data_IF_728715634183
#
_entry.id   IF_728715634183
#
_cell.length_a   1.000
_cell.length_b   1.000
_cell.length_c   1.000
_cell.angle_alpha   90.00
_cell.angle_beta   90.00
_cell.angle_gamma   90.00
#
_symmetry.space_group_name_H-M   'P 1'
#
loop_
_entity.id
_entity.type
_entity.pdbx_description
1 polymer ?
#
# COMPACT_ATOMS: atom_id res chain seq x y z
N UNK A 1 -0.94 -6.79 -0.56
CA UNK A 1 -0.86 -6.57 1.15
C UNK A 1 -0.97 -8.24 1.87
N UNK A 2 0.14 -8.17 2.64
CA UNK A 2 0.62 -9.63 3.10
C UNK A 2 -0.20 -10.04 4.19
N UNK A 3 -0.72 -11.63 4.30
CA UNK A 3 -1.79 -11.75 4.74
C UNK A 3 -2.00 -11.80 6.38
N UNK A 4 -0.76 -11.50 6.75
CA UNK A 4 -0.84 -10.95 8.79
C UNK A 4 -1.01 -9.70 8.54
N UNK A 5 -1.00 -8.91 8.09
CA UNK A 5 -1.22 -7.55 7.85
C UNK A 5 -2.86 -7.32 7.66
N UNK A 6 -3.46 -8.32 6.47
CA UNK A 6 -5.02 -8.13 6.48
C UNK A 6 -5.80 -8.81 7.29
N UNK A 7 -5.10 -9.94 8.00
CA UNK A 7 -5.60 -10.56 9.01
C UNK A 7 -5.44 -9.45 10.63
N UNK A 8 -4.74 -8.80 10.75
CA UNK A 8 -4.59 -7.84 11.95
C UNK A 8 -5.53 -6.60 11.62
N UNK A 9 -5.72 -6.13 10.17
CA UNK A 9 -6.50 -5.37 9.66
C UNK A 9 -8.24 -5.51 10.17
N UNK A 10 -8.54 -6.92 9.49
CA UNK A 10 -9.68 -7.56 9.97
C UNK A 10 -10.30 -7.22 11.25
N UNK A 11 -9.09 -8.43 12.39
CA UNK A 11 -9.18 -8.61 13.84
C UNK A 11 -9.18 -7.17 14.26
N UNK A 12 -8.45 -5.98 13.85
CA UNK A 12 -8.54 -4.83 14.96
C UNK A 12 -9.67 -3.59 14.54
N UNK A 13 -9.89 -3.57 12.96
CA UNK A 13 -10.97 -2.89 12.63
C UNK A 13 -12.39 -3.19 12.69
N UNK A 14 -12.90 -3.15 13.78
CA UNK A 14 -13.86 -3.47 14.30
C UNK A 14 -14.92 -2.92 14.03
N UNK A 15 -16.58 -3.68 13.87
CA UNK A 15 -17.71 -2.18 13.91
C UNK A 15 -17.57 -1.88 15.44
N UNK A 16 -17.75 0.12 15.90
CA UNK A 16 -18.33 0.28 16.86
C UNK A 16 -16.74 0.63 17.69
N UNK A 17 -15.68 0.48 16.88
CA UNK A 17 -14.53 0.80 17.73
C UNK A 17 -13.67 1.68 15.88
N UNK A 18 -13.23 1.58 15.45
CA UNK A 18 -12.70 1.59 14.09
C UNK A 18 -13.87 2.37 12.97
N UNK A 19 -14.60 2.29 12.84
CA UNK A 19 -16.15 2.73 11.88
C UNK A 19 -17.13 2.06 12.33
N UNK A 20 -18.33 2.57 11.48
CA UNK A 20 -19.96 2.14 12.39
C UNK A 20 -20.51 3.28 13.31
N UNK A 21 -21.88 3.20 13.65
CA UNK A 21 -22.37 4.00 14.07
C UNK A 21 -21.97 4.10 15.22
N UNK A 22 -20.71 3.89 16.23
CA UNK A 22 -19.89 4.53 17.41
C UNK A 22 -18.52 4.55 17.11
N UNK A 23 -18.00 4.10 16.35
CA UNK A 23 -16.45 3.79 15.79
C UNK A 23 -15.97 4.70 15.33
N UNK A 24 -15.57 6.38 16.03
CA UNK A 24 -15.25 7.13 15.71
C UNK A 24 -13.27 7.00 16.20
N UNK A 25 -12.69 5.95 16.67
CA UNK A 25 -11.29 5.73 17.38
C UNK A 25 -10.07 6.08 16.24
N UNK A 26 -10.36 5.96 15.13
CA UNK A 26 -9.81 6.49 13.66
C UNK A 26 -9.78 7.41 13.22
N UNK A 27 -10.81 7.98 13.44
CA UNK A 27 -11.72 9.54 13.23
C UNK A 27 -9.89 10.50 13.13
N UNK A 28 -9.69 11.19 12.14
CA UNK A 28 -8.81 12.56 11.44
C UNK A 28 -7.26 12.14 11.79
N UNK A 29 -6.85 11.09 12.94
CA UNK A 29 -5.57 10.08 12.48
C UNK A 29 -5.33 9.86 11.06
N UNK A 30 -3.74 10.51 11.11
CA UNK A 30 -2.84 10.31 9.58
C UNK A 30 -2.67 8.95 9.49
N UNK A 31 -2.83 8.25 8.41
CA UNK A 31 -2.31 7.08 7.57
C UNK A 31 -1.23 7.31 6.57
N UNK A 32 -0.05 6.41 6.84
CA UNK A 32 0.84 7.00 5.32
C UNK A 32 1.56 5.23 5.29
N UNK A 33 0.92 5.18 3.99
CA UNK A 33 1.43 3.62 3.48
C UNK A 33 2.85 3.54 2.95
N UNK A 34 3.59 2.77 3.86
CA UNK A 34 4.95 2.73 3.60
C UNK A 34 5.13 1.11 3.19
N UNK A 35 5.93 0.73 2.25
CA UNK A 35 5.90 -0.47 1.67
C UNK A 35 7.30 -0.50 0.63
N UNK A 36 7.59 -1.82 0.31
CA UNK A 36 8.64 -1.74 -0.69
C UNK A 36 8.33 -3.25 -1.44
N UNK A 37 8.59 -2.79 -3.09
CA UNK A 37 8.68 -3.22 -4.23
C UNK A 37 9.57 -4.05 -4.74
N UNK A 38 9.70 -4.87 -5.47
CA UNK A 38 10.57 -6.50 -5.73
C UNK A 38 11.34 -5.44 -6.98
N UNK A 39 10.27 -5.28 -8.04
CA UNK A 39 10.37 -4.41 -9.35
C UNK A 39 11.13 -2.93 -9.13
N UNK A 40 12.29 -2.40 -9.77
CA UNK A 40 12.32 -1.15 -9.94
C UNK A 40 10.86 -0.26 -10.45
N UNK A 41 10.82 1.09 -10.28
CA UNK A 41 10.36 2.10 -10.15
C UNK A 41 9.60 1.93 -11.45
N UNK A 42 10.63 2.79 -12.68
CA UNK A 42 10.28 2.43 -13.67
C UNK A 42 9.23 1.37 -14.42
N UNK A 43 9.44 -0.10 -13.85
CA UNK A 43 8.14 -0.62 -13.87
C UNK A 43 6.77 -0.67 -14.16
N UNK A 44 6.88 -0.03 -12.82
CA UNK A 44 5.24 0.42 -12.27
C UNK A 44 4.44 1.66 -13.47
N UNK A 45 4.61 1.72 -14.37
CA UNK A 45 3.73 2.13 -15.64
C UNK A 45 2.83 1.43 -16.01
N UNK A 46 2.27 2.03 -17.18
CA UNK A 46 0.90 1.55 -17.91
C UNK A 46 1.89 0.67 -18.98
N UNK A 47 2.70 1.37 -19.56
CA UNK A 47 3.63 0.60 -20.78
C UNK A 47 4.66 -0.50 -19.82
N UNK A 48 5.12 -0.10 -19.02
CA UNK A 48 5.76 -1.15 -18.17
C UNK A 48 5.44 -2.31 -17.50
N UNK A 49 6.41 -3.46 -17.67
CA UNK A 49 6.37 -4.97 -16.75
C UNK A 49 5.08 -4.92 -16.34
N UNK A 50 4.85 -4.14 -15.05
CA UNK A 50 3.54 -4.41 -14.04
C UNK A 50 2.21 -3.52 -14.32
N UNK A 51 2.12 -2.96 -15.88
CA UNK A 51 1.11 -2.69 -16.08
C UNK A 51 -0.17 -1.57 -15.55
N UNK A 52 1.05 -0.98 -14.75
CA UNK A 52 0.13 -0.13 -13.71
C UNK A 52 0.82 0.74 -12.95
N UNK A 53 1.00 1.95 -12.74
CA UNK A 53 1.67 3.02 -11.73
C UNK A 53 1.23 2.41 -10.35
N UNK A 54 2.00 2.92 -9.29
CA UNK A 54 2.06 2.56 -7.68
C UNK A 54 0.78 2.75 -6.90
N UNK A 55 0.12 3.95 -7.79
CA UNK A 55 -1.04 4.68 -6.91
C UNK A 55 -2.60 3.67 -7.30
N UNK A 56 -2.14 2.99 -8.47
CA UNK A 56 -3.37 2.16 -8.63
C UNK A 56 -3.48 0.67 -7.65
N UNK A 57 -2.36 0.56 -7.40
CA UNK A 57 -2.33 -0.63 -5.98
C UNK A 57 -2.74 -0.25 -4.59
N UNK A 58 -2.96 1.35 -4.87
CA UNK A 58 -3.61 1.96 -3.38
C UNK A 58 -4.83 2.15 -3.09
N UNK A 59 -6.05 2.22 -4.11
CA UNK A 59 -7.47 2.17 -3.92
C UNK A 59 -7.94 1.25 -2.34
N UNK A 60 -7.43 0.21 -2.53
CA UNK A 60 -7.99 -0.71 -1.05
C UNK A 60 -7.17 -0.09 0.22
N UNK A 61 -6.33 0.63 0.41
CA UNK A 61 -5.74 1.65 1.50
C UNK A 61 -6.73 2.79 1.29
N UNK A 62 -6.60 3.33 0.53
CA UNK A 62 -7.91 4.80 0.57
C UNK A 62 -9.05 5.02 1.07
N UNK A 63 -9.63 3.31 0.27
CA UNK A 63 -11.17 3.12 0.76
C UNK A 63 -11.08 2.30 2.35
N UNK A 64 -9.93 1.62 3.00
CA UNK A 64 -10.27 1.45 3.79
C UNK A 64 -10.22 2.89 4.85
N UNK A 65 -9.18 3.91 4.79
CA UNK A 65 -9.55 5.14 5.39
C UNK A 65 -10.62 6.09 5.39
N UNK A 66 -11.60 6.08 4.23
CA UNK A 66 -12.41 6.68 3.66
C UNK A 66 -13.44 6.40 4.97
N UNK A 67 -13.52 4.95 5.01
CA UNK A 67 -14.10 3.96 5.99
C UNK A 67 -14.17 3.99 7.45
N UNK A 68 -12.96 4.60 7.96
CA UNK A 68 -12.41 4.56 9.44
C UNK A 68 -12.08 6.06 9.38
N UNK A 69 -12.75 6.98 8.68
CA UNK A 69 -12.47 8.61 9.40
C UNK A 69 -11.30 9.08 9.26
N UNK A 70 -10.26 7.91 8.88
CA UNK A 70 -8.86 8.22 8.86
C UNK A 70 -8.16 9.41 7.59
N UNK A 71 -7.22 10.61 7.84
CA UNK A 71 -6.64 11.12 6.60
C UNK A 71 -5.69 10.48 6.27
N UNK A 72 -5.86 10.20 4.62
CA UNK A 72 -4.69 9.46 4.29
C UNK A 72 -3.94 10.36 3.92
N UNK A 73 -2.58 10.23 4.06
CA UNK A 73 -1.59 11.12 3.76
C UNK A 73 -0.29 10.84 3.14
N UNK A 74 -0.41 10.02 1.77
CA UNK A 74 -0.21 9.43 0.75
C UNK A 74 0.36 8.13 1.07
N UNK A 75 1.83 8.17 0.44
CA UNK A 75 2.61 6.42 0.28
C UNK A 75 4.27 7.06 0.10
N UNK A 76 5.01 5.98 0.88
CA UNK A 76 6.63 6.23 0.78
C UNK A 76 6.89 4.74 0.41
N UNK A 77 7.32 4.52 -0.37
CA UNK A 77 7.91 2.93 -0.94
C UNK A 77 9.05 3.57 -1.18
N UNK A 78 9.97 1.58 -1.41
CA UNK A 78 11.19 1.47 -1.94
C UNK A 78 11.12 0.63 -2.91
N UNK A 79 11.16 0.80 -4.28
CA UNK A 79 11.38 -0.38 -5.58
C UNK A 79 12.98 -1.10 -5.47
N UNK A 80 12.77 -1.86 -6.11
CA UNK A 80 14.37 -2.80 -6.72
C UNK A 80 14.90 -3.52 -5.87
N UNK A 81 13.89 -3.74 -4.77
CA UNK A 81 14.09 -4.45 -3.79
C UNK A 81 14.53 -6.00 -3.60
N UNK A 82 14.21 -6.43 -4.88
CA UNK A 82 14.21 -8.29 -5.23
C UNK A 82 15.33 -8.82 -4.56
N UNK A 83 15.68 -9.43 -4.18
CA UNK A 83 17.17 -10.33 -4.05
C UNK A 83 17.52 -11.16 -4.93
N UNK A 84 16.88 -11.44 -6.29
CA UNK A 84 17.16 -12.07 -7.34
C UNK A 84 17.82 -10.99 -8.52
N UNK A 85 17.40 -9.96 -7.82
CA UNK A 85 17.73 -8.56 -9.28
C UNK A 85 18.99 -7.91 -8.61
N UNK A 86 19.62 -7.76 -7.71
CA UNK A 86 20.61 -7.38 -6.66
C UNK A 86 21.88 -7.29 -7.73
N UNK A 87 22.10 -8.43 -8.29
CA UNK A 87 23.31 -8.73 -9.42
C UNK A 87 23.03 -8.35 -10.67
N UNK A 88 21.66 -8.31 -10.87
CA UNK A 88 21.56 -7.84 -12.58
C UNK A 88 21.26 -6.44 -12.95
N UNK A 89 22.02 -5.46 -12.44
CA UNK A 89 21.29 -4.13 -12.86
C UNK A 89 21.40 -4.04 -14.19
N UNK A 90 22.58 -4.50 -14.88
CA UNK A 90 22.93 -4.68 -16.46
C UNK A 90 21.93 -4.55 -17.40
N UNK A 91 21.11 -6.15 -16.76
CA UNK A 91 19.65 -6.35 -17.20
C UNK A 91 18.63 -5.32 -18.19
N UNK A 92 18.70 -4.10 -17.10
CA UNK A 92 17.66 -3.43 -17.27
C UNK A 92 17.96 -1.86 -18.26
N UNK A 93 19.28 -1.72 -18.61
CA UNK A 93 19.96 -0.95 -19.50
C UNK A 93 20.03 -1.18 -20.69
N UNK A 94 19.39 -2.24 -21.56
CA UNK A 94 19.41 -2.51 -22.98
C UNK A 94 17.93 -2.68 -23.12
#
# INVERSE_FOLDING_TARGET
MPSLLSRWLEETFQHGFSHGSTGDKLKGKKLIASFTTGAPEFMYSYEGAQKYPIEDFLPPIKAMCNLCGLDYFGYVYTGGVSYQNRNDIEKWLK
#
